data_IF_597634509447
#
_entry.id   IF_597634509447
#
_cell.length_a   1.000
_cell.length_b   1.000
_cell.length_c   1.000
_cell.angle_alpha   90.00
_cell.angle_beta   90.00
_cell.angle_gamma   90.00
#
_symmetry.space_group_name_H-M   'P 1'
#
loop_
_entity.id
_entity.type
_entity.pdbx_description
1 polymer ?
#
# COMPACT_ATOMS: atom_id res chain seq x y z
N UNK A 1 -24.40 3.02 10.74
CA UNK A 1 -22.83 3.16 9.65
C UNK A 1 -23.72 4.44 8.68
N UNK A 2 -22.82 5.11 8.61
CA UNK A 2 -23.39 6.37 7.43
C UNK A 2 -22.20 5.92 6.06
N UNK A 3 -22.78 5.55 5.05
CA UNK A 3 -21.60 5.22 4.35
C UNK A 3 -21.64 6.76 3.13
N UNK A 4 -20.26 6.73 2.92
CA UNK A 4 -20.24 8.33 2.33
C UNK A 4 -20.43 8.23 1.05
N UNK A 5 -20.96 9.27 0.40
CA UNK A 5 -21.56 9.44 -0.98
C UNK A 5 -20.21 9.70 -1.97
N UNK A 6 -19.26 9.85 -1.49
CA UNK A 6 -18.11 10.56 -2.35
C UNK A 6 -16.99 8.62 -2.64
N UNK A 7 -18.01 7.73 -2.28
CA UNK A 7 -17.24 6.48 -2.16
C UNK A 7 -17.72 5.56 -3.60
N UNK A 8 -17.08 5.12 -4.48
CA UNK A 8 -17.76 4.86 -5.63
C UNK A 8 -16.97 3.16 -6.19
N UNK A 9 -17.97 2.12 -5.92
CA UNK A 9 -17.31 0.76 -6.65
C UNK A 9 -17.47 0.59 -7.22
N UNK A 10 -16.57 0.13 -8.58
CA UNK A 10 -15.92 -0.25 -9.61
C UNK A 10 -16.21 -2.05 -9.78
N UNK A 11 -17.11 -2.52 -10.39
CA UNK A 11 -17.10 -3.73 -10.48
C UNK A 11 -16.37 -4.26 -11.73
N UNK A 12 -15.62 -5.24 -11.94
CA UNK A 12 -15.65 -5.41 -13.26
C UNK A 12 -16.11 -6.34 -14.41
N UNK A 13 -16.02 -6.31 -15.70
CA UNK A 13 -16.39 -7.10 -16.77
C UNK A 13 -16.10 -8.50 -16.76
N UNK A 14 -16.88 -9.37 -17.33
CA UNK A 14 -16.46 -10.96 -17.48
C UNK A 14 -15.26 -11.14 -17.87
N UNK A 15 -14.56 -10.26 -18.70
CA UNK A 15 -13.31 -9.88 -19.44
C UNK A 15 -12.36 -9.35 -18.79
N UNK A 16 -12.54 -8.76 -17.71
CA UNK A 16 -11.44 -8.11 -16.98
C UNK A 16 -11.40 -8.73 -16.06
N UNK A 17 -10.00 -9.05 -15.26
CA UNK A 17 -9.58 -9.53 -14.31
C UNK A 17 -9.55 -8.34 -12.85
N UNK A 18 -10.10 -8.39 -11.97
CA UNK A 18 -10.52 -7.61 -10.76
C UNK A 18 -9.06 -6.87 -10.26
N UNK A 19 -7.64 -7.69 -10.34
CA UNK A 19 -6.84 -7.47 -9.72
C UNK A 19 -6.15 -6.22 -10.73
N UNK A 20 -6.09 -6.82 -11.88
CA UNK A 20 -5.65 -5.80 -13.34
C UNK A 20 -6.08 -4.62 -13.17
N UNK A 21 -7.41 -4.66 -13.05
CA UNK A 21 -8.21 -3.38 -12.53
C UNK A 21 -8.10 -2.30 -11.57
N UNK A 22 -8.13 -3.31 -10.61
CA UNK A 22 -7.01 -2.51 -9.50
C UNK A 22 -5.86 -1.63 -9.97
N UNK A 23 -4.53 -2.43 -10.39
CA UNK A 23 -3.60 -1.94 -10.76
C UNK A 23 -3.32 -1.30 -11.74
N UNK A 24 -4.31 -1.23 -12.92
CA UNK A 24 -4.57 -0.21 -13.82
C UNK A 24 -5.18 0.82 -13.49
N UNK A 25 -5.82 1.20 -12.60
CA UNK A 25 -6.00 2.25 -11.69
C UNK A 25 -5.17 3.14 -10.97
N UNK A 26 -4.60 2.41 -10.54
CA UNK A 26 -3.25 2.67 -9.55
C UNK A 26 -2.44 3.10 -10.26
N UNK A 27 -2.42 2.43 -11.50
CA UNK A 27 -1.09 3.31 -12.47
C UNK A 27 -1.57 4.98 -13.08
N UNK A 28 -2.73 4.98 -13.26
CA UNK A 28 -3.67 5.71 -13.71
C UNK A 28 -3.84 6.91 -12.62
N UNK A 29 -3.06 6.66 -11.54
CA UNK A 29 -4.19 7.76 -10.57
C UNK A 29 -3.53 9.02 -10.36
N UNK A 30 -2.92 9.52 -11.10
CA UNK A 30 -2.40 10.85 -11.55
C UNK A 30 -3.44 11.67 -12.63
N UNK A 31 -3.25 10.91 -13.36
CA UNK A 31 -4.34 11.30 -14.81
C UNK A 31 -5.73 11.23 -14.02
N UNK A 32 -6.05 10.34 -13.10
CA UNK A 32 -7.89 10.78 -12.33
C UNK A 32 -7.71 11.85 -11.53
N UNK A 33 -6.36 12.00 -10.75
CA UNK A 33 -6.13 13.04 -10.05
C UNK A 33 -6.49 14.73 -10.77
N UNK A 34 -6.04 14.56 -11.56
CA UNK A 34 -6.12 15.64 -12.91
C UNK A 34 -7.34 15.83 -12.84
N UNK A 35 -8.12 14.81 -13.54
CA UNK A 35 -9.54 15.12 -13.65
C UNK A 35 -10.32 15.70 -12.78
N UNK A 36 -9.93 15.53 -11.20
CA UNK A 36 -10.65 15.97 -10.00
C UNK A 36 -11.48 17.40 -10.33
N UNK A 37 -12.03 18.13 -10.81
CA UNK A 37 -12.89 19.05 -10.85
C UNK A 37 -13.01 19.75 -9.61
N UNK A 38 -12.45 21.06 -9.97
CA UNK A 38 -12.95 21.62 -8.24
C UNK A 38 -14.02 22.07 -7.99
N UNK A 39 -15.57 21.32 -7.10
CA UNK A 39 -16.70 21.89 -7.21
C UNK A 39 -16.50 23.34 -6.50
N UNK A 40 -17.88 23.67 -7.23
CA UNK A 40 -18.53 24.97 -6.55
C UNK A 40 -18.05 25.03 -5.12
N UNK A 41 -18.08 24.00 -4.50
CA UNK A 41 -17.75 24.33 -2.79
C UNK A 41 -16.67 23.88 -1.85
N UNK A 42 -15.57 24.04 -3.08
CA UNK A 42 -14.29 23.71 -2.36
C UNK A 42 -14.18 22.36 -2.02
N UNK A 43 -14.99 21.43 -2.31
CA UNK A 43 -15.19 19.99 -2.51
C UNK A 43 -14.58 19.48 -3.48
N UNK A 44 -13.44 18.47 -3.91
CA UNK A 44 -13.18 17.86 -4.76
C UNK A 44 -13.86 17.01 -5.28
N UNK A 45 -14.31 16.08 -5.96
CA UNK A 45 -15.22 15.17 -6.44
C UNK A 45 -15.09 14.62 -7.87
N UNK A 46 -14.88 13.62 -8.41
CA UNK A 46 -14.56 12.84 -9.16
C UNK A 46 -16.33 12.56 -9.92
N UNK A 47 -16.77 13.52 -10.52
CA UNK A 47 -18.14 12.68 -11.37
C UNK A 47 -18.03 10.82 -11.57
N UNK A 48 -18.90 10.57 -11.46
CA UNK A 48 -18.78 8.71 -12.39
C UNK A 48 -19.13 9.00 -13.59
N UNK A 49 -19.26 10.11 -14.21
CA UNK A 49 -18.99 10.47 -15.48
C UNK A 49 -17.38 10.62 -15.78
N UNK A 50 -16.67 11.38 -15.18
CA UNK A 50 -15.38 11.26 -15.65
C UNK A 50 -14.54 10.15 -15.29
N UNK A 51 -14.90 8.93 -14.54
CA UNK A 51 -14.25 7.61 -14.25
C UNK A 51 -14.88 6.64 -15.56
N UNK A 52 -16.00 6.83 -16.04
CA UNK A 52 -16.48 6.15 -16.82
C UNK A 52 -15.76 6.65 -18.22
N UNK A 53 -15.39 7.85 -18.26
CA UNK A 53 -14.62 8.28 -19.63
C UNK A 53 -12.75 7.97 -19.64
N UNK A 54 -12.81 7.33 -19.01
CA UNK A 54 -11.47 7.04 -18.17
C UNK A 54 -10.78 5.47 -19.19
N UNK A 55 -10.00 5.71 -20.13
CA UNK A 55 -9.90 4.66 -20.68
C UNK A 55 -8.25 4.09 -20.65
N UNK A 56 -8.61 2.73 -20.20
CA UNK A 56 -7.24 1.70 -19.73
C UNK A 56 -6.97 1.07 -20.53
N UNK A 57 -5.49 0.64 -21.37
CA UNK A 57 -5.79 -0.60 -22.17
C UNK A 57 -6.65 -1.99 -21.38
N UNK A 58 -6.95 -2.65 -22.55
CA UNK A 58 -7.07 -3.79 -21.98
C UNK A 58 -6.70 -5.23 -22.95
N UNK A 59 -5.67 -5.87 -22.15
CA UNK A 59 -4.59 -6.61 -22.78
C UNK A 59 -5.76 -8.29 -22.55
N UNK A 60 -5.27 -9.35 -23.38
CA UNK A 60 -6.19 -10.77 -23.32
C UNK A 60 -5.98 -11.11 -21.76
N UNK A 61 -7.04 -11.59 -21.34
CA UNK A 61 -7.04 -12.35 -20.18
C UNK A 61 -6.67 -13.19 -19.31
N UNK A 62 -5.05 -13.82 -19.96
CA UNK A 62 -3.89 -14.51 -19.56
C UNK A 62 -2.71 -13.40 -19.56
N UNK A 63 -2.27 -12.35 -20.61
CA UNK A 63 -1.54 -11.19 -19.92
C UNK A 63 -1.99 -10.19 -18.67
N UNK A 64 -3.76 -10.30 -19.11
CA UNK A 64 -4.01 -9.53 -17.49
C UNK A 64 -3.61 -10.41 -15.78
N UNK A 65 -3.76 -11.72 -16.07
CA UNK A 65 -3.49 -12.38 -15.08
C UNK A 65 -2.04 -12.60 -14.80
N UNK A 66 -1.39 -12.68 -15.59
CA UNK A 66 0.39 -12.02 -15.55
C UNK A 66 0.59 -10.99 -14.46
N UNK A 67 -0.11 -10.07 -15.48
CA UNK A 67 0.47 -8.69 -14.71
C UNK A 67 0.11 -8.50 -13.20
N UNK A 68 -0.91 -8.79 -13.34
CA UNK A 68 -1.90 -8.98 -11.97
C UNK A 68 -1.05 -9.60 -10.68
N UNK A 69 -0.64 -10.95 -11.19
CA UNK A 69 0.06 -12.05 -9.99
C UNK A 69 1.57 -11.17 -9.62
N UNK A 70 2.43 -10.63 -10.88
CA UNK A 70 3.64 -9.83 -10.82
C UNK A 70 3.65 -8.67 -9.91
N UNK A 71 2.79 -8.07 -10.26
CA UNK A 71 2.27 -6.89 -9.21
C UNK A 71 1.83 -7.30 -7.92
N UNK A 72 0.93 -8.26 -7.49
CA UNK A 72 0.84 -9.04 -6.42
C UNK A 72 2.01 -9.74 -5.72
N UNK A 73 2.66 -10.10 -5.95
CA UNK A 73 4.20 -10.57 -5.33
C UNK A 73 4.96 -9.30 -4.83
N UNK A 74 4.69 -8.39 -6.18
CA UNK A 74 6.39 -7.31 -4.82
C UNK A 74 5.14 -6.80 -4.07
N UNK A 75 3.76 -6.46 -3.99
CA UNK A 75 3.16 -6.27 -2.40
C UNK A 75 3.25 -6.88 -1.48
N UNK A 76 2.92 -8.48 -1.84
CA UNK A 76 3.01 -9.33 -0.60
C UNK A 76 4.53 -9.33 0.01
N UNK A 77 5.41 -9.09 -1.12
CA UNK A 77 7.08 -8.95 -0.12
C UNK A 77 7.39 -7.38 0.51
N UNK A 78 6.46 -6.50 -0.13
CA UNK A 78 6.39 -4.94 0.86
C UNK A 78 6.25 -5.47 1.92
N UNK A 79 4.64 -5.63 2.22
CA UNK A 79 3.95 -6.88 3.34
C UNK A 79 4.78 -7.05 4.40
N UNK A 80 5.64 -8.34 3.70
CA UNK A 80 6.36 -9.16 5.02
C UNK A 80 7.22 -7.96 5.35
N UNK A 81 8.20 -7.67 4.59
CA UNK A 81 9.34 -6.51 5.12
C UNK A 81 8.90 -5.33 6.14
N UNK A 82 7.21 -4.69 5.65
CA UNK A 82 6.96 -3.85 6.75
C UNK A 82 6.44 -4.46 8.23
N UNK A 83 5.87 -5.69 7.60
CA UNK A 83 5.77 -6.36 9.54
C UNK A 83 6.75 -7.05 9.77
N UNK A 84 8.22 -7.92 9.51
CA UNK A 84 9.37 -7.73 9.86
C UNK A 84 9.79 -6.27 10.86
N UNK A 85 9.24 -5.34 9.66
CA UNK A 85 10.28 -4.14 10.86
C UNK A 85 9.23 -3.70 11.72
N UNK A 86 8.09 -3.92 11.57
CA UNK A 86 7.31 -3.08 13.12
C UNK A 86 7.28 -4.22 13.96
N UNK A 87 7.47 -5.39 13.91
CA UNK A 87 7.84 -6.27 15.11
C UNK A 87 9.07 -6.11 15.67
N UNK A 88 10.35 -5.92 15.00
CA UNK A 88 11.74 -5.84 15.40
C UNK A 88 11.37 -3.89 16.11
N UNK A 89 10.62 -3.59 15.92
CA UNK A 89 10.61 -1.96 16.64
C UNK A 89 10.03 -2.33 17.67
N UNK A 90 8.97 -3.02 18.23
CA UNK A 90 7.37 -3.53 19.10
C UNK A 90 9.03 -4.32 20.41
N UNK A 91 9.85 -5.28 18.95
CA UNK A 91 10.72 -5.90 20.46
C UNK A 91 11.70 -5.18 20.48
N UNK A 92 12.36 -4.16 19.75
CA UNK A 92 13.09 -3.14 20.45
C UNK A 92 12.72 -2.35 21.28
N UNK A 93 11.16 -1.70 21.56
CA UNK A 93 10.79 -1.17 22.56
C UNK A 93 11.14 -1.34 23.57
N UNK A 94 10.16 -3.25 23.56
CA UNK A 94 10.21 -3.80 24.25
C UNK A 94 11.61 -3.65 25.69
N UNK A 95 12.50 -4.28 24.50
CA UNK A 95 13.82 -4.43 25.31
C UNK A 95 14.38 -3.47 26.01
N UNK A 96 14.28 -2.14 25.56
CA UNK A 96 14.56 -0.77 25.81
C UNK A 96 14.06 -0.68 27.11
N UNK A 97 12.90 -0.87 27.28
CA UNK A 97 12.08 -0.86 28.56
C UNK A 97 12.00 -1.63 29.85
N UNK A 98 12.62 -3.02 28.94
CA UNK A 98 12.59 -3.91 30.26
C UNK A 98 14.69 -3.55 30.53
N UNK A 99 15.22 -2.92 30.20
CA UNK A 99 16.69 -2.25 30.36
C UNK A 99 16.72 -1.02 30.97
N UNK A 100 15.74 -0.06 30.95
CA UNK A 100 15.09 1.54 31.53
C UNK A 100 14.56 0.91 32.83
N UNK A 101 13.89 -0.34 33.09
CA UNK A 101 13.34 -0.32 34.52
C UNK A 101 14.14 -1.13 35.13
N UNK A 102 15.42 -1.69 34.39
CA UNK A 102 16.32 -2.57 35.34
C UNK A 102 16.08 -3.78 35.36
N UNK A 103 14.85 -4.49 34.91
CA UNK A 103 14.74 -6.01 35.24
C UNK A 103 15.78 -6.63 34.11
N UNK A 104 16.46 -6.33 33.21
CA UNK A 104 17.05 -6.91 32.52
C UNK A 104 18.82 -5.40 32.83
N UNK A 105 19.54 -6.44 33.44
CA UNK A 105 20.74 -5.96 34.12
C UNK A 105 21.63 -6.00 32.75
N UNK A 106 22.45 -4.95 32.08
CA UNK A 106 23.75 -5.35 31.23
C UNK A 106 25.01 -5.14 31.80
N UNK A 107 25.97 -5.98 31.84
CA UNK A 107 27.26 -6.09 32.41
C UNK A 107 28.03 -4.52 31.17
N UNK A 108 29.39 -4.37 32.31
CA UNK A 108 29.54 -3.00 31.26
C UNK A 108 30.53 -4.01 30.08
N UNK A 109 31.00 -5.52 30.25
CA UNK A 109 31.23 -6.08 28.58
C UNK A 109 30.38 -5.83 27.64
N UNK A 110 29.23 -6.28 27.54
CA UNK A 110 28.07 -6.22 26.82
C UNK A 110 27.95 -4.71 25.97
N UNK A 111 28.58 -3.66 26.49
CA UNK A 111 27.90 -2.23 25.66
C UNK A 111 28.79 -2.00 24.25
N UNK A 112 29.73 -2.92 23.90
CA UNK A 112 30.37 -2.98 22.15
C UNK A 112 29.43 -3.01 21.57
N UNK A 113 29.09 -1.93 20.77
CA UNK A 113 28.45 -1.71 19.46
C UNK A 113 28.82 -3.55 18.00
N UNK A 114 27.65 -3.72 17.83
CA UNK A 114 28.26 -4.73 16.46
C UNK A 114 29.01 -4.08 15.70
N UNK A 115 30.16 -4.74 15.38
CA UNK A 115 30.91 -4.03 13.81
C UNK A 115 30.09 -4.20 13.26
N UNK A 116 29.87 -2.86 12.58
CA UNK A 116 29.20 -2.63 11.41
C UNK A 116 29.96 -3.50 10.03
N UNK A 117 29.22 -4.67 9.77
CA UNK A 117 29.80 -5.45 8.62
C UNK A 117 28.98 -4.74 7.25
N UNK A 118 30.15 -3.90 7.04
CA UNK A 118 29.76 -3.01 5.89
C UNK A 118 30.27 -4.08 4.18
N UNK A 119 29.12 -4.58 3.35
CA UNK A 119 29.28 -5.03 1.96
C UNK A 119 30.12 -4.12 1.41
#
# INVERSE_FOLDING_TARGET
MAFNQDMKALVPGADVDADYLLYAMIARKHALVSQIGTSAHGTRRMGSASIAELLLPLPRSDEQGEIARALRSIEEREERVSDARSALNELFDAMLQSLMTGRIRMKDQDLRPPEAHAP
#
